data_IF_973725920216
#
_entry.id   IF_973725920216
#
_cell.length_a   1.000
_cell.length_b   1.000
_cell.length_c   1.000
_cell.angle_alpha   90.00
_cell.angle_beta   90.00
_cell.angle_gamma   90.00
#
_symmetry.space_group_name_H-M   'P 1'
#
loop_
_entity.id
_entity.type
_entity.pdbx_description
1 polymer ?
#
# COMPACT_ATOMS: atom_id res chain seq x y z
N UNK A 1 -11.92 17.07 2.94
CA UNK A 1 -10.98 16.41 3.38
C UNK A 1 -10.40 17.09 4.99
N UNK A 2 -10.30 18.20 5.29
CA UNK A 2 -9.54 18.55 6.37
C UNK A 2 -10.47 18.22 7.42
N UNK A 3 -11.66 18.81 7.40
CA UNK A 3 -12.72 18.39 8.81
C UNK A 3 -12.72 16.79 8.95
N UNK A 4 -12.15 16.23 7.98
CA UNK A 4 -12.52 14.62 7.91
C UNK A 4 -11.07 14.29 8.94
N UNK A 5 -10.05 14.73 8.66
CA UNK A 5 -8.51 15.08 9.23
C UNK A 5 -8.73 15.17 10.62
N UNK A 6 -9.03 16.37 10.69
CA UNK A 6 -9.42 16.80 11.69
C UNK A 6 -10.29 16.27 12.91
N UNK A 7 -11.22 15.37 12.57
CA UNK A 7 -12.17 14.79 13.92
C UNK A 7 -11.68 13.80 13.84
N UNK A 8 -11.07 12.84 12.66
CA UNK A 8 -10.13 11.33 13.32
C UNK A 8 -8.58 11.24 13.56
N UNK A 9 -8.00 12.51 13.56
CA UNK A 9 -6.62 12.79 14.32
C UNK A 9 -6.43 12.53 15.67
N UNK A 10 -7.34 13.42 16.42
CA UNK A 10 -7.30 13.13 18.11
C UNK A 10 -7.95 11.70 18.61
N UNK A 11 -8.81 10.97 17.79
CA UNK A 11 -8.95 9.75 18.25
C UNK A 11 -7.80 8.89 17.91
N UNK A 12 -7.26 8.98 16.62
CA UNK A 12 -5.95 8.04 16.50
C UNK A 12 -4.90 8.10 17.54
N UNK A 13 -4.74 9.21 17.79
CA UNK A 13 -3.57 9.85 18.84
C UNK A 13 -3.69 9.47 20.54
N UNK A 14 -5.37 9.20 20.53
CA UNK A 14 -5.54 8.48 21.50
C UNK A 14 -5.34 6.54 21.53
N UNK A 15 -5.54 6.40 20.57
CA UNK A 15 -5.79 5.20 20.19
C UNK A 15 -4.16 4.36 20.36
N UNK A 16 -3.21 5.26 19.66
CA UNK A 16 -1.42 4.96 19.66
C UNK A 16 -1.24 4.95 21.16
N UNK A 17 -1.72 6.06 21.76
CA UNK A 17 -0.78 6.42 23.35
C UNK A 17 -1.90 5.43 24.14
N UNK A 18 -2.41 4.45 24.26
CA UNK A 18 -2.93 3.63 25.16
C UNK A 18 -3.43 2.42 24.76
N UNK A 19 -2.10 1.91 23.23
CA UNK A 19 -1.87 1.15 22.67
C UNK A 19 -3.03 0.23 22.39
N UNK A 20 -4.29 0.66 21.63
CA UNK A 20 -5.19 0.18 21.72
C UNK A 20 -5.31 -0.84 20.23
N UNK A 21 -5.84 -1.32 20.14
CA UNK A 21 -5.43 -2.23 18.63
C UNK A 21 -6.21 -1.51 17.99
N UNK A 22 -7.47 -1.20 17.98
CA UNK A 22 -8.34 -0.09 16.64
C UNK A 22 -7.37 0.95 16.21
N UNK A 23 -6.16 1.26 16.63
CA UNK A 23 -4.90 1.94 16.07
C UNK A 23 -4.73 1.61 14.52
N UNK A 24 -4.35 0.46 14.90
CA UNK A 24 -3.91 -0.19 13.32
C UNK A 24 -4.66 -0.31 12.32
N UNK A 25 -6.18 0.24 13.01
CA UNK A 25 -7.20 0.09 11.74
C UNK A 25 -7.78 1.65 11.17
N UNK A 26 -7.97 2.09 11.87
CA UNK A 26 -8.33 3.91 12.06
C UNK A 26 -7.91 4.36 10.36
N UNK A 27 -6.14 3.95 9.99
CA UNK A 27 -5.49 4.56 8.69
C UNK A 27 -6.72 3.86 7.98
N UNK A 28 -7.19 2.84 7.46
CA UNK A 28 -7.82 2.24 6.49
C UNK A 28 -9.09 3.10 6.53
N UNK A 29 -9.97 3.55 7.83
CA UNK A 29 -11.19 4.00 7.94
C UNK A 29 -10.88 5.81 7.07
N UNK A 30 -9.76 6.25 7.54
CA UNK A 30 -9.19 7.63 7.21
C UNK A 30 -9.49 7.47 5.46
N UNK A 31 -8.42 6.61 5.32
CA UNK A 31 -8.26 6.46 3.77
C UNK A 31 -9.38 6.22 2.69
N UNK A 32 -10.27 5.17 3.57
CA UNK A 32 -11.77 5.34 2.83
C UNK A 32 -12.66 6.28 2.51
N UNK A 33 -12.49 7.04 3.95
CA UNK A 33 -13.34 8.28 3.52
C UNK A 33 -12.45 9.51 2.49
N UNK A 34 -11.58 9.36 2.18
CA UNK A 34 -10.27 10.36 1.60
C UNK A 34 -10.96 9.98 0.32
N UNK A 35 -11.10 8.29 -0.24
CA UNK A 35 -10.87 7.79 -1.52
C UNK A 35 -12.44 8.06 -1.69
N UNK A 36 -13.98 8.26 -1.02
CA UNK A 36 -15.05 8.32 -0.84
C UNK A 36 -15.04 10.15 -0.99
N UNK A 37 -14.97 11.25 -0.63
CA UNK A 37 -14.37 12.65 -0.55
C UNK A 37 -14.40 13.01 -2.00
N UNK A 38 -13.00 12.57 -2.31
CA UNK A 38 -12.54 12.61 -3.80
C UNK A 38 -12.88 11.53 -4.92
N UNK A 39 -14.21 10.68 -4.63
CA UNK A 39 -14.68 9.63 -5.55
C UNK A 39 -14.57 9.42 -6.51
N UNK A 40 -13.14 8.71 -5.94
CA UNK A 40 -12.21 7.29 -6.24
C UNK A 40 -13.22 5.92 -6.47
N UNK A 41 -13.61 5.05 -7.06
CA UNK A 41 -13.82 3.97 -7.43
C UNK A 41 -12.83 3.07 -7.76
N UNK A 42 -12.86 2.13 -6.61
CA UNK A 42 -12.12 1.32 -6.80
C UNK A 42 -12.32 0.20 -7.28
N UNK A 43 -11.54 -0.75 -8.04
CA UNK A 43 -11.82 -2.20 -9.05
C UNK A 43 -10.99 -2.67 -8.43
N UNK A 44 -11.41 -3.65 -7.57
CA UNK A 44 -10.07 -5.13 -7.13
C UNK A 44 -10.67 -6.43 -7.78
N UNK A 45 -9.37 -6.77 -7.92
CA UNK A 45 -9.23 -7.78 -9.02
C UNK A 45 -8.58 -8.96 -8.04
N UNK A 46 -8.70 -10.46 -7.96
CA UNK A 46 -7.77 -11.53 -6.62
C UNK A 46 -7.94 -11.37 -6.14
N UNK A 47 -7.18 -11.89 -4.76
CA UNK A 47 -7.40 -12.10 -3.43
C UNK A 47 -6.31 -11.55 -2.79
N UNK A 48 -6.78 -10.92 -1.32
CA UNK A 48 -6.17 -10.35 -0.40
C UNK A 48 -5.10 -10.93 0.65
N UNK A 49 -4.25 -11.59 0.68
CA UNK A 49 -3.44 -12.01 1.15
C UNK A 49 -3.95 -12.03 3.08
N UNK A 50 -4.44 -13.06 3.38
CA UNK A 50 -5.06 -13.27 4.91
C UNK A 50 -3.81 -13.58 5.89
N UNK A 51 -2.97 -14.03 5.37
CA UNK A 51 -1.46 -14.05 6.36
C UNK A 51 -0.77 -13.12 6.85
N UNK A 52 -0.64 -13.53 8.20
CA UNK A 52 0.69 -11.81 8.85
C UNK A 52 1.77 -12.85 9.13
N UNK A 53 2.96 -12.44 9.33
CA UNK A 53 2.78 -11.11 8.32
C UNK A 53 2.57 -11.04 7.24
N UNK A 54 2.38 -9.95 6.26
CA UNK A 54 2.79 -9.94 4.78
C UNK A 54 3.28 -8.54 4.21
N UNK A 55 3.96 -8.81 3.58
CA UNK A 55 5.13 -7.79 2.54
C UNK A 55 4.64 -7.81 1.44
N UNK A 56 3.57 -6.24 1.51
CA UNK A 56 2.65 -5.85 -0.06
C UNK A 56 3.64 -5.09 -1.04
N UNK A 57 4.01 -5.61 -2.40
CA UNK A 57 4.93 -4.96 -2.66
C UNK A 57 4.08 -4.14 -4.26
N UNK A 58 4.27 -3.11 -4.19
CA UNK A 58 3.47 -1.96 -5.19
C UNK A 58 4.20 -1.55 -6.33
N UNK A 59 3.24 -1.15 -7.31
CA UNK A 59 4.07 -0.04 -8.28
C UNK A 59 3.41 1.41 -7.55
N UNK A 60 4.29 2.11 -7.91
CA UNK A 60 3.90 3.44 -7.36
C UNK A 60 4.22 4.91 -8.57
N UNK A 61 3.27 5.64 -8.50
CA UNK A 61 2.81 6.50 -9.72
C UNK A 61 2.44 7.57 -9.06
N UNK A 62 1.66 8.01 -7.63
CA UNK A 62 1.33 9.36 -6.68
C UNK A 62 1.16 9.22 -5.28
N UNK A 63 2.04 10.21 -4.57
CA UNK A 63 0.97 9.98 -3.44
C UNK A 63 -0.29 9.42 -3.52
N UNK A 64 -1.05 9.65 -3.96
CA UNK A 64 -2.56 9.22 -4.48
C UNK A 64 -2.55 7.48 -4.06
N UNK A 65 -1.74 7.18 -4.55
CA UNK A 65 -1.16 5.73 -4.50
C UNK A 65 -1.37 5.18 -2.81
N UNK A 66 -1.05 5.99 -1.91
CA UNK A 66 -1.17 6.13 -0.70
C UNK A 66 -2.74 6.00 -0.35
N UNK A 67 -3.55 6.59 -1.04
CA UNK A 67 -4.52 7.11 -0.49
C UNK A 67 -5.41 5.59 -0.39
N UNK A 68 -5.27 5.06 -2.22
CA UNK A 68 -5.97 4.10 -2.56
C UNK A 68 -5.66 2.98 -1.92
N UNK A 69 -4.08 2.42 -1.96
CA UNK A 69 -3.68 1.09 -0.86
C UNK A 69 -4.29 0.69 0.39
N UNK A 70 -3.71 2.71 0.66
CA UNK A 70 -4.45 2.48 2.59
C UNK A 70 -6.04 2.24 2.58
N UNK A 71 -6.83 2.07 1.77
CA UNK A 71 -8.41 1.86 1.93
C UNK A 71 -8.34 0.82 1.68
N UNK A 72 -7.82 -0.51 0.90
CA UNK A 72 -7.71 -1.94 0.76
C UNK A 72 -6.52 -2.48 1.36
N UNK A 73 -5.24 -2.03 1.80
CA UNK A 73 -4.45 -2.62 2.25
C UNK A 73 -4.13 -2.53 3.91
N UNK A 74 -4.38 -3.82 4.56
CA UNK A 74 -4.02 -3.63 6.35
C UNK A 74 -2.85 -3.91 6.47
N UNK A 75 -1.91 -2.28 6.20
CA UNK A 75 -0.79 -2.25 6.50
C UNK A 75 -0.16 -0.88 6.81
N UNK A 76 1.00 -0.66 7.08
CA UNK A 76 1.76 0.18 6.99
C UNK A 76 3.11 0.64 6.10
N UNK A 77 3.10 1.46 5.68
CA UNK A 77 3.76 2.49 4.69
C UNK A 77 5.36 2.29 4.80
N UNK A 78 6.15 2.10 3.78
CA UNK A 78 7.27 2.52 3.67
C UNK A 78 7.66 3.36 3.03
N UNK A 79 8.44 4.39 3.41
CA UNK A 79 7.96 5.75 2.94
C UNK A 79 9.76 6.11 3.39
N UNK A 80 10.18 7.65 2.70
CA UNK A 80 11.90 8.10 2.68
C UNK A 80 11.64 9.38 4.03
N UNK A 81 12.86 8.89 4.55
CA UNK A 81 12.48 10.19 6.18
C UNK A 81 12.82 11.38 5.63
N UNK A 82 12.40 11.80 4.36
CA UNK A 82 12.48 13.28 4.23
C UNK A 82 10.88 14.27 4.59
N UNK A 83 10.17 12.38 4.50
CA UNK A 83 8.60 13.36 4.40
C UNK A 83 7.92 12.70 5.81
N UNK A 84 8.91 12.55 6.81
CA UNK A 84 8.23 13.01 7.48
C UNK A 84 8.17 14.62 8.67
N UNK A 85 9.00 15.20 7.77
CA UNK A 85 9.40 16.56 7.94
C UNK A 85 8.14 17.28 7.16
N UNK A 86 7.19 16.79 6.13
CA UNK A 86 6.38 17.58 4.72
C UNK A 86 5.50 17.93 6.44
N UNK A 87 4.60 19.06 6.11
CA UNK A 87 3.73 19.87 6.53
C UNK A 87 2.26 19.37 6.55
N UNK A 88 1.97 18.46 7.41
CA UNK A 88 0.52 17.92 7.64
C UNK A 88 0.74 16.02 7.34
N UNK A 89 1.50 15.85 5.94
CA UNK A 89 1.52 14.93 5.53
C UNK A 89 2.54 13.81 6.45
N UNK A 90 3.70 14.85 7.10
CA UNK A 90 4.59 13.82 7.55
C UNK A 90 4.02 13.90 9.36
N UNK A 91 2.64 14.31 9.58
CA UNK A 91 1.89 13.86 10.63
C UNK A 91 1.07 12.92 10.42
N UNK A 92 0.60 12.47 9.41
CA UNK A 92 -0.52 11.78 8.81
C UNK A 92 0.72 10.59 8.81
N UNK A 93 1.56 10.45 8.06
CA UNK A 93 2.67 8.92 7.81
C UNK A 93 3.00 8.95 9.69
N UNK A 94 3.15 9.34 10.14
CA UNK A 94 3.05 9.22 11.79
C UNK A 94 2.00 8.84 12.41
N UNK A 95 0.98 9.23 12.13
CA UNK A 95 -0.32 8.53 12.75
C UNK A 95 -0.55 7.52 11.91
N UNK A 96 -0.51 6.81 10.93
CA UNK A 96 -0.14 5.64 9.59
C UNK A 96 0.23 4.81 10.29
N UNK A 97 1.68 5.32 11.32
CA UNK A 97 2.80 4.06 11.76
C UNK A 97 3.39 3.98 10.67
N UNK A 98 3.78 4.82 9.74
CA UNK A 98 4.81 4.44 8.70
C UNK A 98 6.12 4.25 8.97
N UNK A 99 6.80 3.34 8.49
CA UNK A 99 8.31 3.13 8.67
C UNK A 99 9.23 4.22 7.55
N UNK A 100 9.73 4.87 8.58
CA UNK A 100 10.70 5.75 7.63
C UNK A 100 12.07 5.53 7.44
N UNK A 101 12.52 5.36 5.82
CA UNK A 101 14.03 4.99 5.82
C UNK A 101 14.61 6.06 5.20
N UNK A 102 15.96 5.95 5.44
CA UNK A 102 16.98 7.18 5.03
C UNK A 102 17.59 5.73 3.82
N UNK A 103 17.96 6.87 2.88
CA UNK A 103 19.08 6.92 1.57
C UNK A 103 20.28 6.01 1.70
N UNK A 104 20.75 6.68 2.72
CA UNK A 104 22.15 6.43 2.86
C UNK A 104 22.34 4.79 3.46
N UNK A 105 23.61 4.15 2.47
CA UNK A 105 23.50 2.70 2.87
C UNK A 105 24.28 2.87 4.04
N UNK A 106 24.82 3.72 4.66
CA UNK A 106 25.41 3.30 6.76
C UNK A 106 24.51 2.98 7.17
N UNK A 107 22.70 3.48 6.93
CA UNK A 107 21.76 3.25 8.24
C UNK A 107 20.94 1.69 7.47
N UNK A 108 21.14 1.45 6.77
CA UNK A 108 20.66 0.59 5.97
C UNK A 108 20.51 -0.68 6.53
N UNK A 109 21.47 -1.47 7.47
CA UNK A 109 21.23 -2.21 8.55
C UNK A 109 19.91 -1.82 10.01
N UNK A 110 20.23 -0.48 10.52
CA UNK A 110 19.19 -0.36 11.39
C UNK A 110 17.71 -0.12 11.07
N UNK A 111 17.26 0.04 9.65
CA UNK A 111 16.01 0.26 8.86
C UNK A 111 15.37 -1.28 8.89
N UNK A 112 16.61 -1.61 8.21
CA UNK A 112 15.91 -3.43 8.39
C UNK A 112 15.72 -4.09 9.48
N UNK A 113 16.26 -3.25 10.50
CA UNK A 113 15.61 -4.02 11.85
C UNK A 113 14.32 -3.55 12.45
N UNK A 114 14.21 -2.45 12.07
CA UNK A 114 12.77 -1.82 12.19
C UNK A 114 11.74 -2.67 11.55
N UNK A 115 12.09 -2.31 10.32
CA UNK A 115 11.58 -3.04 9.30
C UNK A 115 10.82 -4.63 10.09
N UNK A 116 12.38 -5.59 10.27
CA UNK A 116 12.03 -6.94 11.12
C UNK A 116 11.34 -6.84 11.88
N UNK A 117 11.38 -5.97 13.34
CA UNK A 117 10.46 -6.06 14.43
C UNK A 117 9.23 -5.68 14.23
N UNK A 118 9.03 -4.78 13.04
CA UNK A 118 7.68 -4.89 12.96
C UNK A 118 7.04 -5.73 11.76
N UNK A 119 7.18 -6.97 11.44
CA UNK A 119 6.69 -7.92 10.40
C UNK A 119 6.83 -8.88 12.04
N UNK A 120 7.74 -9.01 12.73
CA UNK A 120 7.62 -10.04 14.09
C UNK A 120 6.76 -9.38 14.75
N UNK A 121 6.34 -7.95 15.10
CA UNK A 121 4.89 -7.99 15.84
C UNK A 121 3.95 -7.75 15.44
N UNK A 122 4.12 -8.99 13.96
CA UNK A 122 2.06 -9.20 12.75
C UNK A 122 2.23 -8.31 11.93
N UNK A 123 2.89 -7.02 12.21
CA UNK A 123 2.40 -5.86 11.33
C UNK A 123 2.50 -6.48 9.79
N UNK A 124 1.45 -6.17 8.74
CA UNK A 124 1.71 -5.99 7.64
C UNK A 124 2.52 -4.29 6.76
N UNK A 125 2.96 -4.81 6.08
CA UNK A 125 3.98 -3.53 5.68
C UNK A 125 3.95 -3.39 3.94
N UNK A 126 3.96 -2.36 3.68
CA UNK A 126 3.74 -1.92 1.76
C UNK A 126 4.36 -1.23 1.62
N UNK A 127 5.25 -2.02 0.25
CA UNK A 127 6.51 -1.33 -0.11
C UNK A 127 6.43 -0.88 -1.61
N UNK A 128 7.01 0.22 -2.27
CA UNK A 128 6.97 0.95 -3.30
C UNK A 128 8.71 0.57 -3.95
N UNK A 129 9.40 -0.64 -4.67
CA UNK A 129 10.48 -1.01 -4.70
C UNK A 129 10.83 -0.23 -5.98
N UNK A 130 9.96 0.57 -6.56
CA UNK A 130 10.68 1.45 -7.11
C UNK A 130 11.42 2.70 -6.74
N UNK A 131 11.54 3.23 -5.82
CA UNK A 131 11.69 4.37 -4.92
C UNK A 131 11.69 5.77 -5.53
N UNK A 132 10.60 5.49 -6.52
CA UNK A 132 10.30 7.07 -7.17
C UNK A 132 9.12 6.75 -7.72
N UNK A 133 8.45 7.59 -8.28
CA UNK A 133 6.99 7.56 -8.97
C UNK A 133 7.11 7.72 -10.21
N UNK A 134 6.56 7.67 -11.17
CA UNK A 134 6.15 8.17 -12.37
C UNK A 134 4.77 8.39 -13.12
N UNK A 135 4.76 8.57 -14.43
CA UNK A 135 3.72 9.33 -15.40
C UNK A 135 2.57 7.71 -15.35
N UNK A 136 2.76 6.78 -14.73
CA UNK A 136 1.51 6.01 -14.55
C UNK A 136 1.66 5.04 -15.59
N UNK A 137 2.35 5.66 -16.85
CA UNK A 137 1.82 4.49 -18.24
C UNK A 137 3.32 3.26 -18.17
N UNK A 138 3.61 3.05 -17.51
CA UNK A 138 4.54 2.29 -16.78
C UNK A 138 5.05 1.79 -15.36
N UNK A 139 5.61 0.45 -14.85
CA UNK A 139 6.33 0.15 -13.78
C UNK A 139 7.77 0.35 -14.23
N UNK A 140 8.45 1.10 -13.22
CA UNK A 140 9.66 1.08 -13.01
C UNK A 140 10.45 -0.07 -12.64
N UNK A 141 11.96 -0.93 -12.51
CA UNK A 141 12.60 -1.38 -12.65
C UNK A 141 12.90 -1.37 -10.97
N UNK A 142 12.45 -2.54 -9.92
CA UNK A 142 12.44 -2.99 -8.67
C UNK A 142 13.50 -3.11 -8.18
N UNK A 143 14.25 -2.27 -7.28
CA UNK A 143 15.52 -2.18 -6.96
C UNK A 143 15.70 -3.46 -5.41
N UNK A 144 16.24 -4.58 -5.89
CA UNK A 144 16.10 -5.47 -5.32
C UNK A 144 16.65 -5.62 -3.50
N UNK A 145 17.58 -4.18 -3.56
CA UNK A 145 17.82 -4.02 -1.45
C UNK A 145 16.76 -3.96 -1.61
N UNK A 146 15.32 -3.35 -1.79
CA UNK A 146 14.23 -3.29 -0.55
C UNK A 146 14.06 -4.47 -0.60
N UNK A 147 13.93 -5.90 -1.19
CA UNK A 147 13.52 -7.23 -0.88
C UNK A 147 14.06 -7.81 -0.08
N UNK A 148 15.61 -7.45 0.89
CA UNK A 148 16.31 -7.84 1.86
C UNK A 148 15.09 -7.94 2.94
N UNK A 149 14.42 -7.97 3.26
CA UNK A 149 13.68 -8.42 4.48
C UNK A 149 12.85 -9.60 4.41
N UNK A 150 12.83 -10.19 2.71
CA UNK A 150 12.08 -11.04 2.20
C UNK A 150 12.74 -12.26 2.58
N UNK A 151 13.96 -12.37 2.61
CA UNK A 151 14.95 -13.31 3.24
C UNK A 151 14.92 -13.66 4.11
N UNK A 152 14.64 -12.95 5.51
CA UNK A 152 14.16 -13.47 6.71
C UNK A 152 13.24 -14.17 6.94
N UNK A 153 13.24 -15.38 7.66
CA UNK A 153 12.08 -16.10 8.70
C UNK A 153 11.34 -15.35 9.48
N UNK A 154 10.34 -15.33 9.34
CA UNK A 154 9.88 -14.47 10.99
C UNK A 154 8.56 -15.54 11.50
N UNK A 155 9.20 -16.14 12.93
CA UNK A 155 8.51 -17.21 13.46
C UNK A 155 9.47 -18.49 12.34
N UNK A 156 10.20 -18.65 12.41
CA UNK A 156 10.15 -19.49 11.83
C UNK A 156 10.20 -20.42 10.11
N UNK A 157 8.78 -18.98 9.66
CA UNK A 157 8.25 -19.31 8.58
C UNK A 157 8.99 -18.37 7.58
N UNK A 158 8.99 -18.32 6.26
CA UNK A 158 9.27 -17.48 5.31
C UNK A 158 8.07 -15.92 4.85
N UNK A 159 8.96 -15.33 4.92
CA UNK A 159 7.86 -13.66 4.90
C UNK A 159 7.02 -14.11 3.63
N UNK A 160 5.83 -13.77 3.75
CA UNK A 160 4.82 -13.91 2.42
C UNK A 160 5.05 -12.53 1.84
N UNK A 161 5.38 -12.83 0.58
CA UNK A 161 5.23 -11.52 -0.70
C UNK A 161 3.70 -11.65 -1.09
N UNK A 162 3.53 -10.32 -1.42
CA UNK A 162 1.86 -10.22 -2.19
C UNK A 162 2.11 -9.29 -3.30
N UNK A 163 2.67 -9.44 -4.35
CA UNK A 163 2.66 -8.33 -5.44
C UNK A 163 1.56 -8.00 -5.95
N UNK A 164 0.93 -6.60 -5.50
CA UNK A 164 -0.17 -5.62 -5.87
C UNK A 164 0.15 -4.97 -7.00
N UNK A 165 -0.71 -5.10 -8.08
CA UNK A 165 -0.96 -3.73 -8.99
C UNK A 165 -1.74 -2.22 -8.81
N UNK A 166 -1.50 -0.98 -9.31
CA UNK A 166 -2.32 -0.12 -9.16
C UNK A 166 -2.37 0.60 -10.70
N UNK A 167 -3.31 0.60 -11.14
CA UNK A 167 -4.01 1.56 -12.68
C UNK A 167 -4.82 2.57 -12.62
N UNK A 168 -4.78 3.84 -13.03
CA UNK A 168 -5.80 5.22 -12.84
C UNK A 168 -6.13 4.74 -14.68
N UNK A 169 -7.90 3.99 -14.57
CA UNK A 169 -8.14 3.35 -15.70
C UNK A 169 -9.03 3.88 -16.24
N UNK A 170 -10.50 5.08 -15.81
CA UNK A 170 -11.08 5.54 -15.55
C UNK A 170 -10.94 7.24 -15.40
N UNK A 171 -11.72 8.11 -15.90
CA UNK A 171 -12.67 9.74 -15.72
C UNK A 171 -13.93 9.97 -15.79
N UNK A 172 -14.75 9.58 -15.10
CA UNK A 172 -16.29 9.76 -15.36
C UNK A 172 -16.74 8.35 -15.76
N UNK A 173 -16.11 7.36 -15.74
CA UNK A 173 -16.60 6.23 -16.30
C UNK A 173 -16.27 5.68 -17.92
N UNK A 174 -15.35 6.83 -18.08
CA UNK A 174 -14.66 6.85 -19.50
C UNK A 174 -13.17 6.57 -19.50
N UNK A 175 -12.80 4.75 -20.05
CA UNK A 175 -11.24 5.14 -19.76
C UNK A 175 -10.40 6.10 -20.17
N UNK A 176 -9.50 6.24 -19.53
CA UNK A 176 -8.14 7.11 -19.89
C UNK A 176 -7.39 6.37 -20.36
N UNK A 177 -6.63 7.07 -21.70
CA UNK A 177 -5.59 7.08 -22.78
C UNK A 177 -4.30 7.01 -22.03
N UNK A 178 -3.50 7.27 -22.76
CA UNK A 178 -1.94 7.13 -22.43
C UNK A 178 -1.57 8.94 -21.63
N UNK A 179 -2.34 10.37 -22.78
CA UNK A 179 -2.09 11.43 -22.55
C UNK A 179 -2.86 11.58 -21.16
N UNK A 180 -3.84 11.40 -20.59
CA UNK A 180 -4.65 11.60 -19.75
C UNK A 180 -4.15 11.13 -18.25
N UNK A 181 -3.28 9.63 -17.98
CA UNK A 181 -3.35 9.38 -16.73
C UNK A 181 -1.80 9.95 -15.89
N UNK A 182 -1.23 11.02 -17.00
CA UNK A 182 -0.06 11.91 -16.18
C UNK A 182 -1.00 12.55 -15.21
N UNK A 183 -2.48 12.86 -15.51
CA UNK A 183 -3.25 14.24 -15.12
C UNK A 183 -3.39 12.84 -13.21
N UNK A 184 -2.99 11.80 -12.43
CA UNK A 184 -2.94 11.37 -11.42
C UNK A 184 -1.76 11.42 -11.00
N UNK A 185 -0.40 11.15 -11.98
CA UNK A 185 0.76 11.19 -11.73
C UNK A 185 1.33 12.22 -10.80
N UNK A 186 1.83 11.98 -9.94
CA UNK A 186 3.05 12.98 -9.47
C UNK A 186 4.28 12.68 -9.19
N UNK A 187 5.16 13.45 -9.52
CA UNK A 187 6.30 12.86 -10.03
C UNK A 187 7.62 13.84 -10.34
N UNK A 188 8.79 13.72 -9.86
CA UNK A 188 9.71 15.04 -10.50
C UNK A 188 9.69 15.92 -9.51
N UNK A 189 9.77 16.90 -10.30
CA UNK A 189 9.52 18.44 -8.92
C UNK A 189 8.11 18.75 -8.79
N UNK A 190 7.00 18.42 -9.19
CA UNK A 190 6.00 18.72 -9.24
C UNK A 190 5.29 19.01 -7.53
N UNK A 191 4.81 20.14 -8.01
CA UNK A 191 4.21 21.19 -6.44
C UNK A 191 3.06 19.75 -6.08
N UNK A 192 3.07 19.68 -4.91
CA UNK A 192 2.19 18.93 -4.26
C UNK A 192 0.71 19.86 -4.15
N UNK A 193 0.95 20.81 -3.24
CA UNK A 193 -0.54 21.76 -3.24
C UNK A 193 -1.51 22.08 -4.36
N UNK A 194 -0.76 22.62 -5.62
CA UNK A 194 -1.64 22.51 -7.06
C UNK A 194 -1.73 21.12 -7.75
N UNK A 195 -1.36 20.48 -7.47
CA UNK A 195 -1.68 18.89 -8.00
C UNK A 195 -3.25 18.04 -7.42
N UNK A 196 -3.00 18.18 -5.79
CA UNK A 196 -3.85 18.21 -5.10
C UNK A 196 -5.37 18.98 -5.51
N UNK A 197 -4.85 20.02 -5.46
CA UNK A 197 -6.25 20.90 -5.88
C UNK A 197 -7.05 20.69 -7.21
N UNK A 198 -6.07 20.39 -8.42
CA UNK A 198 -6.16 19.66 -9.54
C UNK A 198 -7.19 18.39 -9.25
N UNK A 199 -6.69 17.43 -8.43
CA UNK A 199 -7.33 16.21 -8.53
C UNK A 199 -8.55 16.74 -7.64
N UNK A 200 -8.66 17.60 -7.20
CA UNK A 200 -9.82 17.62 -6.12
C UNK A 200 -10.92 17.86 -7.01
N UNK A 201 -10.87 18.74 -8.21
CA UNK A 201 -11.30 19.13 -9.14
C UNK A 201 -11.92 18.20 -10.25
N UNK A 202 -10.73 17.28 -10.39
CA UNK A 202 -11.75 16.18 -11.11
C UNK A 202 -12.94 14.96 -10.86
N UNK A 203 -13.33 15.05 -11.47
CA UNK A 203 -14.73 14.23 -11.24
C UNK A 203 -14.54 12.90 -10.52
N UNK A 204 -15.41 11.78 -11.41
CA UNK A 204 -15.22 10.08 -10.57
C UNK A 204 -14.05 9.27 -11.43
N UNK A 205 -12.73 9.40 -10.33
CA UNK A 205 -12.01 9.05 -11.15
C UNK A 205 -11.77 7.03 -10.38
N UNK A 206 -11.52 6.59 -11.51
CA UNK A 206 -11.33 4.88 -11.57
C UNK A 206 -10.18 4.31 -11.48
N UNK A 207 -9.62 3.25 -10.26
CA UNK A 207 -8.32 3.02 -9.91
C UNK A 207 -8.81 1.60 -10.02
N UNK A 208 -8.49 0.79 -10.76
CA UNK A 208 -7.82 -0.74 -10.71
C UNK A 208 -7.13 -1.43 -9.78
N UNK A 209 -7.71 -2.16 -8.43
CA UNK A 209 -5.98 -2.57 -8.20
C UNK A 209 -6.31 -4.10 -8.10
N UNK A 210 -4.88 -4.50 -8.11
CA UNK A 210 -5.27 -6.27 -8.91
C UNK A 210 -4.50 -6.79 -7.35
N UNK A 211 -4.50 -8.13 -6.80
CA UNK A 211 -3.94 -8.90 -5.88
C UNK A 211 -3.50 -10.03 -6.62
N UNK A 212 -2.40 -9.52 -6.64
CA UNK A 212 -1.53 -11.18 -7.20
C UNK A 212 -1.37 -12.17 -6.51
N UNK A 213 -1.16 -13.51 -7.09
CA UNK A 213 -0.46 -14.77 -5.97
C UNK A 213 0.52 -14.29 -5.05
N UNK A 214 0.19 -15.08 -3.73
CA UNK A 214 1.65 -14.71 -2.72
C UNK A 214 2.75 -15.69 -2.76
N UNK A 215 3.88 -15.37 -2.44
CA UNK A 215 4.66 -15.97 -2.93
C UNK A 215 5.84 -15.50 -1.57
N UNK A 216 6.53 -16.39 -2.08
CA UNK A 216 8.46 -16.14 -0.85
C UNK A 216 9.25 -16.46 -1.31
N UNK A 217 10.27 -16.44 -0.93
CA UNK A 217 11.74 -15.90 -1.66
C UNK A 217 12.34 -17.42 -1.90
N UNK A 218 11.75 -18.58 -1.05
CA UNK A 218 12.33 -19.62 -1.39
C UNK A 218 11.78 -20.32 -2.36
N UNK A 219 10.77 -19.77 -3.36
CA UNK A 219 10.36 -20.04 -4.54
C UNK A 219 11.16 -19.62 -5.90
N UNK A 220 11.91 -18.71 -5.31
CA UNK A 220 12.68 -17.97 -6.56
C UNK A 220 14.43 -18.14 -6.29
N UNK A 221 14.62 -18.46 -5.09
CA UNK A 221 15.56 -19.16 -4.37
C UNK A 221 17.03 -17.64 -4.57
N UNK A 222 16.42 -16.74 -5.01
CA UNK A 222 17.26 -15.27 -4.57
C UNK A 222 16.23 -13.98 -3.94
N UNK A 223 16.72 -12.43 -3.28
CA UNK A 223 15.66 -11.72 -3.58
C UNK A 223 15.82 -10.79 -4.99
N UNK A 224 16.63 -11.23 -5.34
CA UNK A 224 16.85 -10.51 -6.90
C UNK A 224 15.89 -11.00 -8.09
N UNK A 225 15.60 -12.53 -7.63
CA UNK A 225 14.31 -13.28 -8.52
C UNK A 225 13.56 -13.11 -8.10
N UNK A 226 13.34 -12.80 -6.72
CA UNK A 226 11.76 -12.56 -6.67
C UNK A 226 11.51 -11.29 -6.72
N UNK A 227 12.21 -9.89 -6.56
CA UNK A 227 11.95 -8.69 -7.32
C UNK A 227 11.82 -8.36 -8.75
N UNK A 228 12.47 -9.27 -9.31
CA UNK A 228 12.22 -9.89 -11.23
C UNK A 228 10.41 -10.16 -11.15
N UNK A 229 10.39 -11.60 -10.74
CA UNK A 229 8.81 -12.15 -10.31
C UNK A 229 7.95 -10.96 -10.08
N UNK A 230 8.26 -10.35 -9.17
CA UNK A 230 7.09 -9.25 -8.08
C UNK A 230 6.96 -7.82 -9.56
N UNK A 231 8.19 -7.53 -10.56
CA UNK A 231 8.06 -6.59 -11.18
C UNK A 231 7.15 -7.09 -12.19
N UNK A 232 7.36 -8.14 -13.06
CA UNK A 232 6.97 -8.60 -14.48
C UNK A 232 5.73 -8.72 -13.69
N UNK A 233 4.70 -9.74 -12.78
CA UNK A 233 3.50 -9.80 -12.28
C UNK A 233 2.85 -8.30 -12.35
N UNK A 234 3.64 -7.60 -11.97
CA UNK A 234 2.86 -6.13 -11.48
C UNK A 234 2.48 -5.40 -13.03
N UNK A 235 4.02 -5.34 -13.34
CA UNK A 235 3.81 -4.59 -14.83
C UNK A 235 3.02 -5.20 -16.00
N UNK A 236 2.58 -6.62 -16.03
CA UNK A 236 1.48 -7.16 -16.58
C UNK A 236 0.26 -6.85 -15.99
N UNK A 237 0.16 -6.98 -14.75
CA UNK A 237 -1.02 -6.54 -13.99
C UNK A 237 -1.50 -4.78 -14.47
N UNK A 238 -0.69 -3.95 -14.63
CA UNK A 238 -0.50 -2.37 -14.88
C UNK A 238 -1.24 -2.78 -16.44
N UNK A 239 -0.67 -3.20 -16.84
CA UNK A 239 -0.66 -3.34 -18.32
C UNK A 239 -2.29 -3.95 -18.68
N UNK A 240 -2.54 -5.09 -18.42
CA UNK A 240 -3.89 -5.82 -18.44
C UNK A 240 -5.03 -4.51 -17.93
N UNK A 241 -5.03 -3.79 -16.93
CA UNK A 241 -5.70 -2.93 -16.19
C UNK A 241 -5.81 -1.19 -17.18
N UNK A 242 -5.06 -0.99 -17.70
CA UNK A 242 -4.94 0.43 -18.92
C UNK A 242 -5.62 -0.08 -20.21
N UNK A 243 -4.83 -1.40 -20.30
CA UNK A 243 -6.04 -2.12 -21.61
C UNK A 243 -6.94 -2.64 -21.91
N UNK A 244 -7.40 -2.32 -20.59
CA UNK A 244 -8.81 -3.15 -20.29
C UNK A 244 -9.19 -4.57 -20.86
N UNK A 245 -8.23 -5.48 -20.31
CA UNK A 245 -7.71 -6.64 -20.34
C UNK A 245 -8.69 -7.42 -19.45
N UNK A 246 -8.42 -6.83 -18.19
CA UNK A 246 -8.91 -7.65 -17.20
C UNK A 246 -10.60 -7.44 -17.30
N UNK A 247 -11.09 -8.42 -17.14
CA UNK A 247 -12.56 -8.88 -16.71
C UNK A 247 -13.16 -8.16 -15.72
N UNK A 248 -13.99 -7.23 -16.19
CA UNK A 248 -14.80 -6.09 -15.07
C UNK A 248 -15.17 -7.20 -13.51
N UNK A 249 -14.53 -6.97 -12.80
CA UNK A 249 -14.35 -7.75 -11.42
C UNK A 249 -16.47 -7.37 -10.82
N UNK A 250 -17.08 -9.07 -10.86
CA UNK A 250 -18.46 -9.20 -10.68
C UNK A 250 -18.03 -7.96 -9.42
N UNK A 251 -19.35 -6.72 -9.82
CA UNK A 251 -19.55 -5.62 -8.75
C UNK A 251 -19.83 -6.36 -7.49
N UNK A 252 -18.78 -6.54 -6.53
CA UNK A 252 -18.68 -6.54 -4.81
C UNK A 252 -18.79 -4.59 -5.08
N UNK A 253 -19.94 -4.66 -4.29
CA UNK A 253 -20.37 -3.22 -3.76
C UNK A 253 -18.28 -2.83 -3.16
N UNK A 254 -17.89 -1.78 -3.67
CA UNK A 254 -16.60 -1.50 -3.18
C UNK A 254 -16.56 -0.74 -2.03
N UNK A 255 -17.40 -0.87 -1.04
CA UNK A 255 -17.37 -1.02 0.21
C UNK A 255 -17.78 -2.33 0.87
N UNK A 256 -17.12 -3.04 1.62
CA UNK A 256 -17.03 -3.82 2.27
C UNK A 256 -18.30 -4.01 3.67
N UNK A 257 -19.46 -4.39 3.56
CA UNK A 257 -20.10 -4.35 4.68
C UNK A 257 -19.76 -4.98 5.86
N UNK A 258 -18.90 -5.62 5.51
CA UNK A 258 -18.06 -6.88 6.48
C UNK A 258 -16.81 -6.51 6.15
N UNK A 259 -16.13 -6.61 7.43
CA UNK A 259 -14.64 -6.50 7.34
C UNK A 259 -14.14 -7.24 6.57
N UNK A 260 -12.86 -6.87 5.75
CA UNK A 260 -12.43 -8.04 4.83
C UNK A 260 -11.31 -8.80 5.83
N UNK A 261 -11.31 -8.66 6.80
CA UNK A 261 -10.41 -9.83 8.24
C UNK A 261 -12.57 -9.77 9.19
N UNK A 262 -12.81 -10.86 9.28
CA UNK A 262 -13.22 -11.16 10.64
C UNK A 262 -11.84 -12.43 11.20
N UNK A 263 -11.38 -11.70 12.30
CA UNK A 263 -10.33 -12.16 13.08
C UNK A 263 -11.35 -13.26 13.90
N UNK A 264 -11.34 -14.56 13.36
CA UNK A 264 -11.65 -15.26 14.41
C UNK A 264 -9.75 -16.17 14.88
N UNK A 265 -9.74 -15.34 15.90
CA UNK A 265 -8.92 -15.01 17.24
C UNK A 265 -8.74 -16.25 17.63
N UNK A 266 -7.93 -17.57 16.96
CA UNK A 266 -7.41 -19.25 17.27
C UNK A 266 -6.41 -18.23 18.99
N UNK A 267 -7.13 -18.03 19.65
CA UNK A 267 -5.87 -18.10 21.33
C UNK A 267 -5.40 -19.57 21.18
N UNK A 268 -3.92 -19.59 21.33
CA UNK A 268 -3.06 -21.30 21.31
C UNK A 268 -3.56 -21.70 22.83
N UNK A 269 -3.99 -22.80 22.78
CA UNK A 269 -4.77 -23.66 23.47
C UNK A 269 -3.36 -23.65 24.56
N UNK A 270 -3.27 -23.20 25.68
CA UNK A 270 -2.15 -23.95 26.81
C UNK A 270 -2.50 -24.95 26.97
N UNK A 271 -1.99 -25.86 26.29
CA UNK A 271 -1.74 -27.79 26.88
C UNK A 271 -1.09 -27.60 27.85
N UNK A 272 -2.14 -27.89 29.53
CA UNK A 272 -0.94 -28.03 30.67
C UNK A 272 -0.22 -29.03 31.00
N UNK A 273 0.71 -28.76 31.62
CA UNK A 273 1.55 -29.60 32.18
C UNK A 273 0.61 -30.31 33.17
N UNK A 274 0.49 -31.66 32.94
CA UNK A 274 0.88 -32.30 34.68
C UNK A 274 2.15 -33.25 34.68
#
# INVERSE_FOLDING_TARGET
>A
FLGWTVLLVPFQIVLIAFRIPLAKRMPMIWHRGVCRMFRFRLELHGRLSRERPTLFVCNHTSYLDIVVLGAVLPGSFIAKVEVRGWPLFGLLARLQRTVFVERRAARTAQHRDEMTARLEDGDNLILFPEGTSNDGNRVLPFKSAFFGMAEKNIDGRPLKVQPVSVAYTRLDGIPIGRRLRPLFAWYGDMDLAPHLWSVAGMGRSGMTVQFHDVVTVEQFGSRKALAAHCENVISQGVSDAISGRLRPARRRRWWPTKPLYADKGRRPSRSGAA
#
